data_IF_148432431184
#
_entry.id   IF_148432431184
#
_cell.length_a   1.000
_cell.length_b   1.000
_cell.length_c   1.000
_cell.angle_alpha   90.00
_cell.angle_beta   90.00
_cell.angle_gamma   90.00
#
_symmetry.space_group_name_H-M   'P 1'
#
loop_
_entity.id
_entity.type
_entity.pdbx_description
1 polymer ?
#
# COMPACT_ATOMS: atom_id res chain seq x y z
N UNK A 1 2.14 2.20 11.12
CA UNK A 1 3.28 3.20 11.17
C UNK A 1 3.63 3.65 10.21
N UNK A 2 4.31 5.13 9.80
CA UNK A 2 4.94 5.61 8.67
C UNK A 2 5.33 7.66 8.98
N UNK A 3 4.63 8.09 8.22
CA UNK A 3 4.98 9.57 7.57
C UNK A 3 3.62 9.93 7.57
N UNK A 4 3.43 11.43 7.67
CA UNK A 4 2.02 12.12 7.26
C UNK A 4 2.24 13.61 7.58
N UNK A 5 2.35 14.21 5.85
CA UNK A 5 3.14 14.96 6.18
C UNK A 5 1.95 16.62 5.48
N UNK A 6 0.71 15.35 5.19
CA UNK A 6 -0.57 16.51 5.07
C UNK A 6 -0.84 17.51 5.99
N UNK A 7 -1.04 16.77 7.16
CA UNK A 7 -1.79 17.28 8.32
C UNK A 7 -0.48 17.89 9.19
N UNK A 8 0.66 17.12 9.00
CA UNK A 8 2.05 18.00 10.01
C UNK A 8 1.54 17.72 10.97
N UNK A 9 0.91 17.15 11.87
CA UNK A 9 0.56 17.19 13.28
C UNK A 9 0.73 15.52 13.66
N UNK A 10 1.01 15.15 14.62
CA UNK A 10 2.34 16.31 15.06
C UNK A 10 3.70 16.50 14.02
N UNK A 11 4.92 17.34 14.57
CA UNK A 11 5.24 17.58 13.45
C UNK A 11 7.00 16.81 13.08
N UNK A 12 7.11 16.87 11.98
CA UNK A 12 8.06 15.94 11.21
C UNK A 12 8.93 15.42 11.92
N UNK A 13 9.87 15.98 12.63
CA UNK A 13 10.63 15.61 13.57
C UNK A 13 10.38 14.31 14.45
N UNK A 14 9.42 14.80 15.48
CA UNK A 14 8.56 13.87 16.10
C UNK A 14 7.88 12.41 15.33
N UNK A 15 7.20 12.72 14.41
CA UNK A 15 6.66 11.55 13.52
C UNK A 15 7.73 10.52 13.10
N UNK A 16 9.28 11.03 12.65
CA UNK A 16 10.13 10.71 11.95
C UNK A 16 10.89 9.90 13.13
N UNK A 17 11.25 10.68 14.42
CA UNK A 17 11.16 9.67 15.77
C UNK A 17 10.60 8.38 16.17
N UNK A 18 9.73 8.54 15.93
CA UNK A 18 8.12 7.69 16.46
C UNK A 18 8.90 5.98 15.59
N UNK A 19 8.40 7.08 14.33
CA UNK A 19 8.62 5.93 13.07
C UNK A 19 9.90 5.27 12.88
N UNK A 20 10.87 5.66 13.21
CA UNK A 20 12.15 4.91 13.30
C UNK A 20 12.32 4.03 15.00
N UNK A 21 11.12 4.14 16.06
CA UNK A 21 11.04 3.38 16.67
C UNK A 21 10.26 2.34 16.85
N UNK A 22 9.11 2.78 15.80
CA UNK A 22 8.78 1.89 15.39
C UNK A 22 8.84 0.29 14.34
N UNK A 23 10.27 1.19 14.16
CA UNK A 23 10.92 0.20 12.75
C UNK A 23 11.47 -1.13 13.67
N UNK A 24 12.42 -0.67 15.14
CA UNK A 24 13.70 -0.81 15.44
C UNK A 24 12.43 -2.37 16.34
N UNK A 25 10.85 -1.71 16.66
CA UNK A 25 10.24 -2.86 17.83
C UNK A 25 9.90 -3.70 16.69
N UNK A 26 9.67 -3.48 14.76
CA UNK A 26 9.26 -4.85 14.35
C UNK A 26 10.46 -5.27 13.86
N UNK A 27 11.76 -4.83 13.99
CA UNK A 27 12.62 -6.03 13.66
C UNK A 27 12.83 -6.73 14.73
N UNK A 28 12.70 -6.47 15.90
CA UNK A 28 12.91 -7.09 17.19
C UNK A 28 11.96 -7.95 17.54
N UNK A 29 10.87 -8.19 17.01
CA UNK A 29 9.73 -8.99 17.20
C UNK A 29 9.72 -9.58 15.63
N UNK A 30 10.57 -8.92 14.62
CA UNK A 30 10.69 -10.06 13.62
C UNK A 30 9.01 -9.95 12.67
N UNK A 31 8.26 -8.68 12.87
CA UNK A 31 6.76 -8.22 12.12
C UNK A 31 6.57 -7.53 11.12
N UNK A 32 5.95 -8.01 10.18
CA UNK A 32 5.57 -7.15 8.50
C UNK A 32 5.15 -6.27 9.01
N UNK A 33 5.56 -4.96 8.26
CA UNK A 33 5.62 -3.61 8.57
C UNK A 33 4.17 -2.97 7.73
N UNK A 34 3.10 -2.50 7.95
CA UNK A 34 2.04 -1.38 7.57
C UNK A 34 2.31 0.10 7.24
N UNK A 35 3.06 0.26 6.02
CA UNK A 35 3.77 1.81 6.11
C UNK A 35 2.40 2.59 5.35
N UNK A 36 2.42 3.91 6.44
CA UNK A 36 1.01 5.15 5.60
C UNK A 36 2.94 6.12 5.41
N UNK A 37 2.78 6.95 4.35
CA UNK A 37 3.43 7.57 3.71
C UNK A 37 2.52 8.61 2.38
N UNK A 38 2.38 9.76 3.78
CA UNK A 38 1.56 11.00 2.56
C UNK A 38 2.53 12.48 2.79
N UNK A 39 2.89 12.46 1.23
CA UNK A 39 3.63 13.84 1.06
C UNK A 39 5.18 13.51 1.52
N UNK A 40 5.59 12.45 1.81
CA UNK A 40 6.49 12.07 2.93
C UNK A 40 7.52 10.76 2.16
N UNK A 41 7.32 10.97 0.49
CA UNK A 41 8.47 9.50 0.47
C UNK A 41 9.69 9.72 0.64
N UNK A 42 10.60 10.77 0.22
CA UNK A 42 11.89 10.60 0.82
C UNK A 42 12.02 9.99 1.48
N UNK A 43 11.58 10.85 3.10
CA UNK A 43 12.09 11.00 4.36
C UNK A 43 11.00 9.20 4.78
N UNK A 44 10.26 8.79 3.99
CA UNK A 44 10.34 7.07 4.39
C UNK A 44 11.26 6.56 4.06
N UNK A 45 11.79 6.39 3.14
CA UNK A 45 12.95 5.94 2.19
C UNK A 45 13.78 5.29 2.50
N UNK A 46 14.24 7.19 3.32
CA UNK A 46 15.47 7.05 3.96
C UNK A 46 15.41 6.42 5.28
N UNK A 47 14.60 6.36 6.12
CA UNK A 47 14.26 5.79 7.41
C UNK A 47 14.55 4.55 7.58
N UNK A 48 13.49 4.37 6.47
CA UNK A 48 13.34 2.59 6.28
C UNK A 48 14.44 1.74 5.58
N UNK A 49 15.57 2.67 5.09
CA UNK A 49 17.02 2.19 4.67
C UNK A 49 18.04 2.32 5.76
N UNK A 50 17.57 3.19 6.79
CA UNK A 50 18.03 3.01 8.04
C UNK A 50 17.94 2.13 8.92
N UNK A 51 17.08 1.84 8.84
CA UNK A 51 16.58 1.03 9.86
C UNK A 51 16.10 -0.47 9.46
N UNK A 52 16.58 -0.92 8.27
CA UNK A 52 16.58 -2.05 7.84
C UNK A 52 15.05 -2.57 7.75
N UNK A 53 14.33 -1.68 7.18
CA UNK A 53 12.40 -2.34 7.44
C UNK A 53 12.49 -3.23 6.32
N UNK A 54 13.25 -3.46 5.27
CA UNK A 54 13.29 -4.59 4.23
C UNK A 54 13.32 -5.90 4.37
N UNK A 55 13.80 -5.86 5.87
CA UNK A 55 14.08 -7.34 6.22
C UNK A 55 13.02 -8.33 6.82
N UNK A 56 12.23 -8.16 7.63
CA UNK A 56 10.55 -8.46 8.24
C UNK A 56 9.37 -8.35 6.85
N UNK A 57 10.07 -7.56 5.80
CA UNK A 57 8.45 -6.89 4.76
C UNK A 57 7.59 -6.03 5.18
N UNK A 58 6.68 -6.00 4.23
CA UNK A 58 5.82 -5.03 4.56
C UNK A 58 4.55 -4.74 3.42
N UNK A 59 4.67 -3.73 3.73
CA UNK A 59 2.88 -3.04 2.44
C UNK A 59 3.03 -1.65 2.99
N UNK A 60 3.33 -1.05 1.45
CA UNK A 60 3.21 0.27 1.53
C UNK A 60 1.69 0.56 1.26
N UNK A 61 0.77 1.02 2.42
CA UNK A 61 -0.58 1.51 2.25
C UNK A 61 -1.31 2.31 1.72
N UNK A 62 -1.89 2.50 1.25
CA UNK A 62 -2.67 3.30 -0.04
C UNK A 62 -2.33 3.93 -0.93
N UNK A 63 -1.01 3.17 -1.44
CA UNK A 63 0.30 3.58 -2.58
C UNK A 63 -0.71 4.61 -3.67
N UNK A 64 0.39 5.73 -3.39
CA UNK A 64 -0.18 6.93 -4.48
C UNK A 64 0.89 7.59 -5.02
N UNK A 65 2.10 7.09 -4.39
CA UNK A 65 3.26 7.65 -5.71
C UNK A 65 3.39 7.08 -7.36
N UNK A 66 4.61 7.66 -7.43
CA UNK A 66 4.92 7.70 -9.17
C UNK A 66 5.70 6.23 -9.64
N UNK A 67 5.65 5.39 -10.59
CA UNK A 67 6.17 4.18 -11.02
C UNK A 67 7.38 4.38 -10.30
N UNK A 68 8.62 5.41 -10.65
CA UNK A 68 9.62 5.38 -9.64
C UNK A 68 9.57 4.89 -8.46
N UNK A 69 9.07 5.20 -7.32
CA UNK A 69 8.72 5.14 -6.57
C UNK A 69 8.07 3.93 -5.78
N UNK A 70 7.77 3.14 -6.53
CA UNK A 70 6.89 1.84 -6.43
C UNK A 70 7.71 1.34 -7.01
N UNK A 71 8.57 1.42 -7.82
CA UNK A 71 9.94 0.23 -8.08
C UNK A 71 10.73 -0.16 -7.34
N UNK A 72 11.11 1.50 -6.25
CA UNK A 72 11.80 0.91 -4.92
C UNK A 72 11.51 0.09 -4.20
N UNK A 73 9.82 0.36 -3.60
CA UNK A 73 9.67 -0.92 -2.46
C UNK A 73 9.36 -2.11 -3.45
N UNK A 74 9.03 -2.46 -4.66
CA UNK A 74 9.26 -3.59 -5.43
C UNK A 74 9.87 -4.39 -5.37
N UNK A 75 10.95 -3.46 -6.06
CA UNK A 75 12.91 -4.22 -5.45
C UNK A 75 13.14 -4.67 -4.51
N UNK A 76 12.98 -4.00 -3.43
CA UNK A 76 12.86 -4.58 -1.54
C UNK A 76 12.17 -5.57 -1.08
N UNK A 77 11.08 -6.23 -2.06
CA UNK A 77 10.29 -7.33 -1.88
C UNK A 77 8.71 -6.85 -0.86
N UNK A 78 8.64 -5.06 -0.94
CA UNK A 78 7.20 -5.25 -0.33
C UNK A 78 6.39 -5.08 -1.26
N UNK A 79 4.95 -4.89 -0.60
CA UNK A 79 3.49 -4.96 -1.03
C UNK A 79 3.01 -3.42 -1.22
N UNK A 80 2.40 -3.37 -2.29
CA UNK A 80 1.88 -2.24 -2.77
C UNK A 80 0.18 -2.31 -2.40
N UNK A 81 -0.31 -1.36 -1.46
CA UNK A 81 -2.05 -1.50 -1.33
C UNK A 81 -2.58 -0.74 -2.03
N UNK A 82 -3.29 -1.54 -2.86
CA UNK A 82 -4.19 -0.78 -3.84
C UNK A 82 -5.70 -0.93 -3.64
N UNK A 83 -6.00 0.49 -3.20
CA UNK A 83 -7.90 0.67 -2.76
C UNK A 83 -8.72 1.55 -4.12
N UNK A 84 -9.43 1.98 -3.47
CA UNK A 84 -10.84 2.47 -4.30
C UNK A 84 -10.05 3.29 -5.30
N UNK A 85 -9.10 4.33 -4.94
CA UNK A 85 -8.18 5.06 -6.02
C UNK A 85 -8.31 4.91 -7.45
N UNK A 86 -7.98 3.79 -7.26
CA UNK A 86 -7.54 3.03 -8.96
C UNK A 86 -8.83 3.35 -9.67
N UNK A 87 -10.28 3.54 -9.23
CA UNK A 87 -11.01 3.68 -10.17
C UNK A 87 -11.13 4.93 -10.66
N UNK A 88 -10.54 6.23 -10.06
CA UNK A 88 -10.94 7.32 -9.90
C UNK A 88 -9.95 8.12 -11.16
N UNK A 89 -10.90 8.96 -12.12
CA UNK A 89 -10.35 9.37 -13.43
C UNK A 89 -8.98 9.95 -13.47
N UNK A 90 -8.77 10.95 -12.30
CA UNK A 90 -7.22 11.35 -12.30
C UNK A 90 -6.17 10.73 -11.60
N UNK A 91 -6.58 9.34 -11.47
CA UNK A 91 -5.75 8.44 -10.98
C UNK A 91 -4.23 7.99 -11.72
N UNK A 92 -3.95 8.42 -12.55
CA UNK A 92 -3.26 7.98 -14.00
C UNK A 92 -2.08 7.39 -13.22
N UNK A 93 -1.48 8.29 -12.82
CA UNK A 93 -0.17 7.49 -12.27
C UNK A 93 -0.08 5.86 -11.27
N UNK A 94 -1.37 6.23 -10.53
CA UNK A 94 -1.16 4.56 -10.03
C UNK A 94 -1.93 3.64 -10.54
N UNK A 95 -2.39 4.12 -12.05
CA UNK A 95 -3.22 3.00 -13.25
C UNK A 95 -1.48 2.47 -13.72
N UNK A 96 -0.55 3.41 -13.93
CA UNK A 96 0.61 2.79 -14.75
C UNK A 96 1.42 2.27 -13.71
N UNK A 97 1.29 2.38 -12.23
CA UNK A 97 1.69 1.65 -11.00
C UNK A 97 1.55 0.14 -10.92
N UNK A 98 -0.13 0.21 -11.37
CA UNK A 98 -0.96 -1.02 -11.50
C UNK A 98 -0.24 -1.80 -12.43
N UNK A 99 -0.54 -1.35 -14.06
CA UNK A 99 -0.06 -1.93 -14.92
C UNK A 99 1.36 -2.65 -14.88
N UNK A 100 2.37 -1.77 -14.26
CA UNK A 100 3.78 -2.59 -14.26
C UNK A 100 3.99 -3.33 -13.22
N UNK A 101 3.15 -3.51 -11.96
CA UNK A 101 3.84 -4.04 -10.66
C UNK A 101 3.24 -5.47 -10.90
N UNK A 102 4.18 -6.50 -10.89
CA UNK A 102 3.55 -7.92 -10.56
C UNK A 102 2.37 -7.79 -9.58
N UNK A 103 1.44 -8.84 -9.98
CA UNK A 103 0.15 -9.23 -9.35
C UNK A 103 0.85 -10.30 -7.38
N UNK A 104 2.05 -10.55 -7.57
CA UNK A 104 2.34 -11.46 -6.27
C UNK A 104 3.10 -10.75 -5.65
N UNK A 105 3.24 -9.12 -5.86
CA UNK A 105 3.13 -7.96 -4.33
C UNK A 105 2.17 -6.95 -4.62
N UNK A 106 1.03 -7.36 -5.20
CA UNK A 106 -0.36 -6.53 -4.91
C UNK A 106 -1.34 -7.31 -3.86
N UNK A 107 -1.64 -6.50 -3.23
CA UNK A 107 -2.59 -6.39 -1.78
C UNK A 107 -3.76 -5.46 -2.31
N UNK A 108 -5.20 -5.93 -1.75
CA UNK A 108 -5.98 -4.82 -2.25
C UNK A 108 -6.61 -4.52 -0.39
N UNK A 109 -6.87 -3.08 -0.46
CA UNK A 109 -7.21 -2.44 0.95
C UNK A 109 -8.53 -1.62 0.51
N UNK A 110 -9.29 -0.77 1.17
CA UNK A 110 -9.80 -0.12 1.44
C UNK A 110 -10.00 1.69 1.75
N UNK A 111 -9.15 1.58 2.58
CA UNK A 111 -8.67 2.78 3.52
C UNK A 111 -10.41 3.19 4.00
N UNK A 112 -11.43 2.57 4.47
CA UNK A 112 -12.79 2.64 4.68
C UNK A 112 -12.57 3.72 6.49
N UNK A 113 -13.82 4.27 6.15
CA UNK A 113 -14.42 5.24 5.87
C UNK A 113 -14.59 5.46 4.48
N UNK A 114 -13.29 5.78 4.03
CA UNK A 114 -13.20 6.55 3.35
C UNK A 114 -12.38 6.33 2.18
N UNK A 115 -11.75 7.21 0.62
CA UNK A 115 -11.62 6.70 -0.61
C UNK A 115 -12.78 5.84 -1.43
N UNK A 116 -14.19 5.96 -1.28
CA UNK A 116 -14.77 4.66 -2.04
C UNK A 116 -15.18 5.07 -3.40
N UNK A 117 -14.78 3.52 -4.21
CA UNK A 117 -14.48 3.54 -5.50
C UNK A 117 -15.64 4.25 -6.39
N UNK A 118 -15.05 4.63 -7.42
CA UNK A 118 -16.33 4.62 -8.63
C UNK A 118 -16.87 3.32 -8.64
N UNK A 119 -18.00 3.35 -9.10
CA UNK A 119 -19.28 4.65 -8.97
C UNK A 119 -20.24 4.62 -7.77
N UNK A 120 -19.07 4.66 -6.50
CA UNK A 120 -20.42 5.03 -5.17
C UNK A 120 -19.30 6.41 -4.64
N UNK A 121 -18.70 7.21 -5.39
CA UNK A 121 -18.13 8.36 -4.64
C UNK A 121 -18.85 9.10 -3.84
N UNK A 122 -18.12 9.41 -2.68
CA UNK A 122 -19.03 10.21 -1.82
C UNK A 122 -19.87 9.72 -0.43
N UNK A 123 -19.82 8.19 -0.98
CA UNK A 123 -20.30 7.43 0.38
C UNK A 123 -19.55 6.96 1.21
N UNK A 124 -19.91 6.37 2.26
CA UNK A 124 -18.98 6.32 3.21
C UNK A 124 -18.67 4.14 2.49
N UNK A 125 -17.22 4.26 2.38
CA UNK A 125 -16.62 2.98 1.95
C UNK A 125 -16.98 2.17 3.13
N UNK A 126 -16.92 0.67 2.55
CA UNK A 126 -16.60 -0.55 3.09
C UNK A 126 -15.76 -1.65 2.35
N UNK A 127 -16.10 -2.75 2.87
CA UNK A 127 -15.07 -4.00 1.70
C UNK A 127 -16.03 -4.55 1.10
N UNK A 128 -17.24 -4.23 0.58
CA UNK A 128 -18.28 -4.78 -0.37
C UNK A 128 -17.72 -3.94 -1.81
N UNK A 129 -17.28 -2.98 -1.37
CA UNK A 129 -16.92 -1.96 -2.62
C UNK A 129 -15.34 -2.26 -3.39
N UNK A 130 -14.50 -3.42 -3.17
CA UNK A 130 -13.18 -3.94 -3.14
C UNK A 130 -13.86 -4.86 -5.00
N UNK A 131 -14.78 -5.03 -4.78
CA UNK A 131 -14.98 -5.69 -6.44
C UNK A 131 -14.80 -4.48 -7.13
N UNK A 132 -15.11 -3.00 -7.18
CA UNK A 132 -14.70 -2.38 -8.28
C UNK A 132 -13.61 -1.92 -8.13
N UNK A 133 -12.56 -2.18 -7.00
CA UNK A 133 -11.50 -2.29 -7.22
C UNK A 133 -10.78 -3.35 -8.16
N UNK A 134 -10.96 -4.58 -7.61
CA UNK A 134 -10.80 -5.86 -8.65
C UNK A 134 -11.32 -6.03 -10.17
N UNK A 135 -12.60 -5.26 -10.73
CA UNK A 135 -12.77 -4.76 -11.55
C UNK A 135 -12.09 -4.12 -12.02
N UNK A 136 -11.31 -2.75 -12.17
CA UNK A 136 -10.47 -1.96 -12.82
C UNK A 136 -8.83 -2.50 -12.69
N UNK A 137 -8.80 -3.50 -11.51
CA UNK A 137 -7.81 -4.08 -11.85
C UNK A 137 -7.64 -5.06 -12.42
N UNK A 138 -7.95 -5.92 -13.16
CA UNK A 138 -8.64 -7.35 -13.91
C UNK A 138 -8.55 -6.28 -15.22
N UNK A 139 -9.07 -5.00 -15.99
CA UNK A 139 -9.47 -4.33 -16.62
C UNK A 139 -7.90 -3.88 -17.28
N UNK A 140 -7.12 -3.20 -16.11
CA UNK A 140 -5.57 -2.74 -16.76
C UNK A 140 -4.48 -3.68 -16.76
N UNK A 141 -5.23 -5.14 -16.07
CA UNK A 141 -3.59 -6.18 -16.48
C UNK A 141 -4.12 -7.00 -17.23
N UNK A 142 -5.39 -6.91 -18.14
CA UNK A 142 -5.75 -7.91 -19.38
C UNK A 142 -6.02 -9.47 -18.54
N UNK A 143 -6.47 -9.46 -17.40
CA UNK A 143 -6.78 -10.74 -16.94
C UNK A 143 -8.00 -11.17 -15.99
N UNK A 144 -8.34 -12.11 -15.29
CA UNK A 144 -9.26 -12.46 -14.87
C UNK A 144 -9.73 -12.19 -13.48
N UNK A 145 -10.92 -11.63 -13.09
CA UNK A 145 -11.33 -11.22 -11.56
C UNK A 145 -11.07 -12.10 -11.42
N UNK A 146 -11.13 -13.41 -11.24
CA UNK A 146 -11.07 -14.40 -10.29
C UNK A 146 -9.51 -14.96 -9.88
N UNK A 147 -8.55 -14.58 -11.18
CA UNK A 147 -7.21 -14.39 -10.79
C UNK A 147 -6.74 -13.53 -9.78
N UNK A 148 -7.30 -12.34 -9.73
CA UNK A 148 -6.39 -11.11 -9.05
C UNK A 148 -7.57 -11.75 -7.62
N UNK A 149 -8.40 -11.94 -7.34
CA UNK A 149 -8.87 -12.39 -6.07
C UNK A 149 -8.45 -13.72 -5.44
N UNK A 150 -7.82 -14.17 -6.08
CA UNK A 150 -6.57 -15.00 -5.58
C UNK A 150 -5.38 -14.88 -5.20
N UNK A 151 -5.00 -14.20 -5.90
CA UNK A 151 -3.42 -13.84 -5.81
C UNK A 151 -3.54 -12.65 -4.95
N UNK A 152 -4.26 -11.94 -4.73
CA UNK A 152 -4.20 -10.67 -3.79
C UNK A 152 -4.79 -11.33 -2.56
N UNK A 153 -5.45 -12.31 -2.47
CA UNK A 153 -5.62 -13.07 -1.30
C UNK A 153 -4.40 -13.80 -0.64
N UNK A 154 -3.89 -15.05 -1.56
CA UNK A 154 -3.07 -15.53 -1.14
C UNK A 154 -1.59 -14.44 -0.73
N UNK A 155 -1.53 -13.74 -1.06
CA UNK A 155 -0.55 -12.52 -0.89
C UNK A 155 -0.89 -11.96 0.30
N UNK A 156 -1.94 -11.68 0.65
CA UNK A 156 -2.53 -10.90 2.09
C UNK A 156 -1.62 -12.24 3.19
N UNK A 157 -2.52 -13.67 2.83
CA UNK A 157 -1.76 -14.52 3.90
C UNK A 157 -0.83 -15.04 4.00
N UNK A 158 0.59 -14.77 3.10
CA UNK A 158 1.75 -14.95 2.90
C UNK A 158 2.09 -13.48 4.02
N UNK A 159 1.71 -11.85 3.71
CA UNK A 159 2.12 -10.64 4.25
C UNK A 159 1.77 -10.83 5.56
N UNK A 160 0.67 -11.22 6.07
CA UNK A 160 -0.04 -11.39 7.51
C UNK A 160 0.24 -12.43 8.00
N UNK A 161 1.29 -13.87 7.52
CA UNK A 161 0.99 -15.22 8.17
C UNK A 161 -0.18 -15.64 8.39
N UNK A 162 -1.18 -15.42 7.88
CA UNK A 162 -2.48 -16.01 8.44
C UNK A 162 -2.59 -17.67 7.91
N UNK A 163 -2.96 -18.32 8.76
CA UNK A 163 -3.00 -19.62 8.56
C UNK A 163 -1.65 -20.57 8.41
N UNK A 164 -0.58 -20.13 8.73
CA UNK A 164 0.99 -20.71 8.88
C UNK A 164 0.83 -21.66 10.69
#
# INVERSE_FOLDING_TARGET
IGLDYYYDEPGRDLQKKWFARQLQVAAETQMPVIIHSRDAAKDTLDIMNEHCAWQNGGVIHCFSYSPEIAKIYLDKGFYLGIGGVVTFKNSKKLKEVVEMMPLSQMVLETDSPYLTPVPHRGKRNDSGYLTHVVDEIAALKSCDREEIIRITRENAHKLYRIGQ
#
